data_IF_910987330947
#
_entry.id   IF_910987330947
#
_cell.length_a   1.000
_cell.length_b   1.000
_cell.length_c   1.000
_cell.angle_alpha   90.00
_cell.angle_beta   90.00
_cell.angle_gamma   90.00
#
_symmetry.space_group_name_H-M   'P 1'
#
loop_
_entity.id
_entity.type
_entity.pdbx_description
1 polymer ?
#
# COMPACT_ATOMS: atom_id res chain seq x y z
N UNK A 1 -12.91 -14.36 -7.13
CA UNK A 1 -13.99 -13.37 -6.86
C UNK A 1 -12.80 -12.71 -5.41
N UNK A 2 -12.92 -11.32 -5.95
CA UNK A 2 -12.17 -10.79 -4.63
C UNK A 2 -12.80 -10.74 -3.47
N UNK A 3 -12.11 -11.12 -2.29
CA UNK A 3 -12.86 -11.24 -0.85
C UNK A 3 -13.21 -9.98 -0.86
N UNK A 4 -14.62 -9.77 -0.36
CA UNK A 4 -14.80 -8.21 -0.02
C UNK A 4 -14.45 -7.58 0.97
N UNK A 5 -13.22 -8.08 2.17
CA UNK A 5 -12.67 -7.71 2.78
C UNK A 5 -10.95 -7.15 1.92
N UNK A 6 -11.39 -8.01 0.93
CA UNK A 6 -9.61 -7.47 -0.05
C UNK A 6 -10.27 -5.85 -0.36
N UNK A 7 -11.55 -5.97 -1.29
CA UNK A 7 -11.29 -4.69 -1.59
C UNK A 7 -12.22 -3.19 -0.53
N UNK A 8 -12.33 -3.88 0.78
CA UNK A 8 -12.35 -3.10 1.95
C UNK A 8 -11.09 -2.56 2.00
N UNK A 9 -10.22 -3.23 2.28
CA UNK A 9 -8.87 -3.14 2.20
C UNK A 9 -8.16 -2.01 1.36
N UNK A 10 -8.18 -2.40 0.08
CA UNK A 10 -7.83 -1.11 -1.01
C UNK A 10 -8.33 -0.36 -0.67
N UNK A 11 -9.69 0.13 -0.86
CA UNK A 11 -10.36 1.26 -0.17
C UNK A 11 -10.28 1.95 0.92
N UNK A 12 -9.80 1.56 1.95
CA UNK A 12 -9.60 2.28 3.03
C UNK A 12 -8.16 2.47 2.93
N UNK A 13 -7.04 1.90 2.39
CA UNK A 13 -5.97 2.56 1.95
C UNK A 13 -5.84 3.23 1.12
N UNK A 14 -6.70 3.29 0.40
CA UNK A 14 -6.54 4.48 -0.81
C UNK A 14 -7.01 5.75 0.02
N UNK A 15 -8.42 6.08 0.58
CA UNK A 15 -8.46 6.86 1.47
C UNK A 15 -7.75 7.82 2.12
N UNK A 16 -6.99 6.76 2.75
CA UNK A 16 -5.46 7.17 3.69
C UNK A 16 -4.99 8.10 2.62
N UNK A 17 -4.01 7.20 1.85
CA UNK A 17 -3.31 7.58 0.88
C UNK A 17 -3.98 8.86 -0.12
N UNK A 18 -4.60 9.21 0.00
CA UNK A 18 -5.57 10.26 -1.35
C UNK A 18 -5.28 11.65 -0.02
N UNK A 19 -6.21 11.16 0.99
CA UNK A 19 -5.57 12.31 1.67
C UNK A 19 -4.51 13.03 2.00
N UNK A 20 -3.43 11.75 2.37
CA UNK A 20 -1.92 12.80 2.42
C UNK A 20 -1.49 13.26 0.64
N UNK A 21 -1.95 12.97 -0.34
CA UNK A 21 -1.86 13.06 -1.64
C UNK A 21 -2.34 14.59 -2.23
N UNK A 22 -3.42 14.25 -1.47
CA UNK A 22 -4.04 16.19 -1.68
C UNK A 22 -3.69 16.92 -0.80
N UNK A 23 -2.56 16.75 0.58
CA UNK A 23 -2.11 17.88 1.29
C UNK A 23 -0.72 18.28 0.44
N UNK A 24 -0.10 17.40 0.11
CA UNK A 24 1.09 17.22 -0.78
C UNK A 24 1.56 17.62 -1.91
N UNK A 25 0.65 17.60 -2.93
CA UNK A 25 0.51 17.58 -3.76
C UNK A 25 -0.42 17.89 -4.92
N UNK A 26 -0.52 19.30 -5.22
CA UNK A 26 -2.18 20.06 -5.87
C UNK A 26 -1.37 20.64 -7.05
N UNK A 27 -2.04 20.05 -8.37
CA UNK A 27 -2.77 18.83 -8.62
C UNK A 27 -1.46 18.05 -8.73
N UNK A 28 -0.82 17.04 -8.42
CA UNK A 28 0.67 16.60 -8.95
C UNK A 28 0.74 15.16 -9.02
N UNK A 29 -0.86 14.45 -8.41
CA UNK A 29 -0.70 12.99 -8.30
C UNK A 29 -1.78 12.51 -8.80
N UNK A 30 -2.13 11.12 -9.80
CA UNK A 30 -3.15 10.52 -9.87
C UNK A 30 -3.04 9.18 -9.63
N UNK A 31 -4.08 8.65 -9.27
CA UNK A 31 -4.20 6.94 -9.44
C UNK A 31 -4.25 6.71 -10.71
N UNK A 32 -3.71 5.46 -10.87
CA UNK A 32 -3.48 4.59 -12.52
C UNK A 32 -4.21 3.38 -12.54
N UNK A 33 -5.30 3.18 -10.96
CA UNK A 33 -5.31 1.34 -10.90
C UNK A 33 -6.53 0.70 -11.85
N UNK A 34 -6.62 1.75 -12.68
CA UNK A 34 -7.12 0.67 -13.93
C UNK A 34 -6.03 0.08 -15.08
N UNK A 35 -4.81 0.77 -15.17
CA UNK A 35 -3.73 0.57 -16.26
C UNK A 35 -3.03 -1.27 -15.85
N UNK A 36 -3.35 -1.93 -16.75
CA UNK A 36 -3.00 -3.17 -16.71
C UNK A 36 -1.09 -2.68 -17.17
N UNK A 37 -0.22 -3.31 -16.69
CA UNK A 37 0.95 -3.23 -16.97
C UNK A 37 1.78 -4.83 -16.71
N UNK A 38 2.38 -4.84 -18.84
CA UNK A 38 3.37 -5.64 -19.25
C UNK A 38 4.78 -5.65 -18.70
N UNK A 39 4.75 -6.45 -17.65
CA UNK A 39 6.61 -6.86 -17.62
C UNK A 39 6.88 -7.43 -18.66
N UNK A 40 8.56 -7.73 -18.71
CA UNK A 40 8.83 -9.14 -19.04
C UNK A 40 8.33 -10.63 -18.77
N UNK A 41 8.30 -10.59 -17.79
CA UNK A 41 7.38 -12.04 -17.49
C UNK A 41 6.27 -12.57 -17.47
N UNK A 42 5.60 -11.32 -17.35
CA UNK A 42 4.22 -11.62 -16.85
C UNK A 42 2.96 -9.83 -17.07
N UNK A 43 1.83 -10.03 -17.15
CA UNK A 43 1.15 -9.21 -17.40
C UNK A 43 0.31 -8.93 -15.82
N UNK A 44 0.07 -7.72 -15.08
CA UNK A 44 -0.36 -7.44 -14.02
C UNK A 44 -1.01 -5.80 -13.85
N UNK A 45 -1.99 -6.08 -12.62
CA UNK A 45 -2.66 -4.71 -12.68
C UNK A 45 -2.39 -4.35 -10.80
N UNK A 46 -2.29 -3.25 -10.51
CA UNK A 46 -1.78 -3.23 -9.51
C UNK A 46 -3.31 -3.16 -8.62
N UNK A 47 -3.43 -3.46 -6.92
CA UNK A 47 -4.65 -3.40 -6.75
C UNK A 47 -4.51 -1.79 -6.04
N UNK A 48 -3.39 -1.46 -5.83
CA UNK A 48 -3.67 0.51 -5.52
C UNK A 48 -2.45 1.33 -6.33
N UNK A 49 -2.33 1.92 -6.90
CA UNK A 49 -0.89 2.75 -7.78
C UNK A 49 -1.77 3.96 -8.25
N UNK A 50 -0.22 4.88 -7.94
CA UNK A 50 -0.79 6.42 -8.08
C UNK A 50 0.57 6.24 -8.94
N UNK A 51 0.34 7.50 -9.74
CA UNK A 51 1.62 8.67 -10.36
C UNK A 51 1.95 9.54 -10.17
N UNK A 52 2.50 10.71 -10.31
CA UNK A 52 2.58 11.97 -10.54
C UNK A 52 2.14 11.79 -11.81
N UNK A 53 1.18 13.23 -12.49
CA UNK A 53 1.03 13.09 -13.81
C UNK A 53 1.86 14.32 -14.69
N UNK A 54 2.87 14.49 -14.21
CA UNK A 54 4.17 15.13 -14.98
C UNK A 54 5.24 13.92 -14.30
N UNK A 55 5.66 13.39 -15.67
CA UNK A 55 6.81 12.23 -15.41
C UNK A 55 7.83 13.12 -16.07
N UNK A 56 9.57 12.87 -14.94
CA UNK A 56 10.79 13.37 -16.04
C UNK A 56 10.86 13.13 -17.05
N UNK A 57 11.50 13.58 -18.02
CA UNK A 57 11.88 13.03 -19.44
C UNK A 57 12.89 11.77 -19.08
N UNK A 58 12.38 11.06 -20.11
CA UNK A 58 12.95 9.82 -20.28
C UNK A 58 12.45 8.96 -19.36
N UNK A 59 10.98 9.27 -18.56
CA UNK A 59 10.36 8.02 -17.91
C UNK A 59 9.41 7.96 -18.46
N UNK A 60 9.02 6.25 -18.35
CA UNK A 60 7.93 5.92 -19.07
C UNK A 60 6.53 5.97 -17.73
N UNK A 61 5.70 6.53 -19.03
CA UNK A 61 4.13 6.16 -17.96
C UNK A 61 3.51 4.94 -17.88
N UNK A 62 4.53 4.21 -18.18
CA UNK A 62 3.89 2.88 -18.33
C UNK A 62 3.62 2.59 -16.96
N UNK A 63 4.85 2.39 -16.30
CA UNK A 63 4.71 1.64 -14.62
C UNK A 63 4.83 3.00 -13.93
N UNK A 64 3.50 2.73 -12.44
CA UNK A 64 3.57 3.81 -11.54
C UNK A 64 4.65 3.68 -10.89
N UNK A 65 4.86 4.83 -10.07
CA UNK A 65 6.10 5.07 -9.52
C UNK A 65 5.40 4.54 -7.86
N UNK A 66 4.32 4.53 -7.43
CA UNK A 66 3.87 3.88 -6.09
C UNK A 66 2.87 2.59 -6.55
N UNK A 67 2.82 1.69 -5.51
CA UNK A 67 2.09 0.72 -5.80
C UNK A 67 1.76 0.12 -4.49
N UNK A 68 0.57 -0.73 -4.34
CA UNK A 68 0.01 -1.26 -3.56
C UNK A 68 -0.42 -2.51 -3.68
N UNK A 69 -0.41 -3.40 -3.26
CA UNK A 69 -0.28 -4.90 -3.34
C UNK A 69 -1.03 -5.65 -2.07
N UNK A 70 -2.75 -6.39 -1.47
CA UNK A 70 -3.36 -6.39 -0.82
C UNK A 70 -3.49 -8.07 -1.06
N UNK A 71 -3.33 -8.61 -0.12
CA UNK A 71 -3.46 -10.34 0.50
C UNK A 71 -4.75 -10.77 1.61
N UNK A 72 -5.49 -11.85 0.91
CA UNK A 72 -6.19 -11.96 1.63
C UNK A 72 -6.27 -13.60 1.84
N UNK A 73 -5.29 -13.81 3.51
CA UNK A 73 -5.61 -15.21 3.64
C UNK A 73 -4.35 -15.99 2.30
N UNK A 74 -3.81 -15.41 1.53
CA UNK A 74 -2.89 -15.65 0.75
C UNK A 74 -1.61 -16.09 0.80
N UNK A 75 -0.64 -16.79 0.49
CA UNK A 75 0.46 -17.09 1.21
C UNK A 75 1.06 -16.03 0.75
N UNK A 76 2.28 -15.39 1.62
CA UNK A 76 3.27 -13.97 1.57
C UNK A 76 4.27 -14.57 0.62
N UNK A 77 4.86 -15.51 -0.23
CA UNK A 77 5.12 -15.91 -0.80
C UNK A 77 4.47 -14.97 -2.77
N UNK A 78 2.99 -15.04 -2.48
CA UNK A 78 2.70 -14.38 -3.45
C UNK A 78 2.79 -12.81 -3.63
N UNK A 79 3.11 -12.41 -2.61
CA UNK A 79 2.96 -10.63 -2.69
C UNK A 79 4.35 -10.85 -2.68
N UNK A 80 6.10 -11.45 -1.94
CA UNK A 80 6.62 -11.22 -2.48
C UNK A 80 7.12 -11.05 -4.32
N UNK A 81 6.61 -12.36 -4.88
CA UNK A 81 6.45 -12.73 -6.38
C UNK A 81 5.91 -11.31 -7.36
N UNK A 82 4.49 -10.32 -6.75
CA UNK A 82 4.35 -9.15 -6.99
C UNK A 82 5.07 -8.34 -6.58
N UNK A 83 5.91 -8.17 -6.06
CA UNK A 83 6.86 -7.19 -5.18
C UNK A 83 8.09 -7.28 -5.92
N UNK A 84 8.92 -8.56 -6.74
CA UNK A 84 9.45 -8.52 -7.47
C UNK A 84 9.10 -8.25 -8.85
N UNK A 85 7.71 -8.41 -9.42
CA UNK A 85 7.72 -7.37 -10.93
C UNK A 85 7.37 -6.49 -10.84
N UNK A 86 7.27 -5.64 -9.50
CA UNK A 86 6.80 -4.44 -9.64
C UNK A 86 8.03 -3.78 -9.52
N UNK A 87 8.99 -4.32 -8.58
CA UNK A 87 10.46 -3.65 -8.00
C UNK A 87 11.48 -4.18 -8.91
N UNK A 88 12.06 -5.42 -9.47
CA UNK A 88 12.98 -5.65 -10.58
C UNK A 88 12.38 -6.03 -11.45
N UNK A 89 11.40 -6.07 -12.12
CA UNK A 89 11.79 -5.87 -14.03
C UNK A 89 12.02 -5.17 -14.31
N UNK A 90 12.52 -5.43 -15.18
CA UNK A 90 14.26 -4.44 -15.93
C UNK A 90 13.18 -3.30 -16.72
N UNK A 91 12.44 -3.71 -17.10
CA UNK A 91 11.84 -2.17 -17.81
C UNK A 91 10.97 -1.38 -16.54
N UNK A 92 10.66 -2.36 -15.59
CA UNK A 92 9.85 -1.11 -14.32
C UNK A 92 10.41 0.40 -14.07
N UNK A 93 9.63 1.07 -13.50
CA UNK A 93 10.26 2.10 -13.12
C UNK A 93 9.38 2.54 -11.48
N UNK A 94 8.95 1.76 -10.99
CA UNK A 94 8.35 1.66 -9.50
C UNK A 94 9.36 1.65 -8.62
N UNK A 95 9.24 2.85 -7.64
CA UNK A 95 10.33 3.39 -6.69
C UNK A 95 9.89 3.07 -5.46
N UNK A 96 8.59 2.64 -5.02
CA UNK A 96 8.06 2.21 -3.44
C UNK A 96 6.54 2.13 -4.10
N UNK A 97 6.95 0.61 -3.23
CA UNK A 97 5.75 -0.10 -2.78
C UNK A 97 5.19 -0.48 -1.26
N UNK A 98 3.99 -0.51 -1.39
CA UNK A 98 3.25 -1.11 -0.14
C UNK A 98 2.61 -2.94 0.13
N UNK A 99 3.20 -3.56 0.88
CA UNK A 99 1.60 -4.56 0.95
C UNK A 99 1.01 -4.76 2.12
N UNK A 100 -0.38 -5.10 2.06
CA UNK A 100 -1.60 -5.47 3.09
C UNK A 100 -1.45 -6.62 3.46
N UNK A 101 -1.16 -7.77 3.96
CA UNK A 101 -1.69 -9.07 4.22
C UNK A 101 -2.62 -9.11 5.04
N UNK A 102 -4.11 -9.19 4.94
CA UNK A 102 -4.71 -9.50 5.81
C UNK A 102 -4.87 -10.96 6.36
N UNK A 103 -4.61 -11.32 7.41
CA UNK A 103 -4.45 -12.33 8.21
C UNK A 103 -5.73 -12.72 9.31
N UNK A 104 -5.96 -13.73 9.79
CA UNK A 104 -6.65 -13.93 10.97
C UNK A 104 -6.89 -13.04 12.16
N UNK A 105 -6.17 -12.90 12.43
CA UNK A 105 -6.06 -12.38 13.40
C UNK A 105 -5.10 -11.08 13.84
N UNK A 106 -4.47 -10.53 12.64
CA UNK A 106 -3.43 -9.62 12.46
C UNK A 106 -3.29 -8.99 11.19
N UNK A 107 -3.23 -7.77 10.99
CA UNK A 107 -2.55 -7.69 9.32
C UNK A 107 -1.23 -6.86 9.26
N UNK A 108 -0.65 -7.39 8.29
CA UNK A 108 0.92 -6.89 8.21
C UNK A 108 0.69 -5.71 7.21
N UNK A 109 1.90 -4.61 7.57
CA UNK A 109 1.78 -3.53 6.26
C UNK A 109 3.10 -3.92 6.37
N UNK A 110 3.79 -3.74 5.02
CA UNK A 110 5.43 -4.16 4.82
C UNK A 110 5.52 -2.82 3.79
N UNK A 111 6.56 -2.16 4.30
CA UNK A 111 6.70 -0.77 2.91
C UNK A 111 8.37 -1.76 2.24
N UNK A 112 8.34 -0.94 0.76
CA UNK A 112 9.11 -1.74 0.03
C UNK A 112 9.93 -1.19 -0.89
N UNK A 113 11.39 -0.49 -0.78
CA UNK A 113 11.63 0.31 -2.12
C UNK A 113 12.67 -0.77 -2.99
N UNK A 114 12.89 -0.05 -4.39
CA UNK A 114 14.00 -0.73 -5.19
C UNK A 114 14.87 -0.02 -4.78
N UNK A 115 15.65 -1.90 -4.96
CA UNK A 115 17.16 -1.59 -4.70
C UNK A 115 17.47 -2.42 -6.22
N UNK A 116 18.79 -1.68 -6.64
CA UNK A 116 19.36 -1.96 -7.97
C UNK A 116 20.74 -3.28 -7.36
N UNK A 117 20.70 -3.49 -6.53
CA UNK A 117 21.72 -4.77 -6.66
C UNK A 117 21.12 -5.88 -5.62
N UNK A 118 19.87 -6.06 -5.31
CA UNK A 118 19.34 -6.82 -4.18
C UNK A 118 17.98 -7.23 -4.97
N UNK A 119 17.46 -8.54 -4.61
CA UNK A 119 16.19 -8.86 -4.54
C UNK A 119 15.00 -8.06 -3.56
N UNK A 120 13.71 -7.68 -3.89
CA UNK A 120 13.17 -6.81 -3.07
C UNK A 120 12.69 -7.15 -1.90
N UNK A 121 13.05 -6.63 -0.80
CA UNK A 121 12.74 -7.14 1.17
C UNK A 121 11.90 -5.79 1.38
N UNK A 122 11.24 -6.02 2.18
CA UNK A 122 10.70 -5.11 3.18
C UNK A 122 11.76 -4.21 3.45
N UNK A 123 11.82 -2.84 3.85
CA UNK A 123 12.45 -1.76 4.13
C UNK A 123 11.71 -1.45 5.66
N UNK A 124 10.17 -2.00 5.57
CA UNK A 124 9.75 -1.46 7.10
C UNK A 124 8.80 -2.34 7.29
N UNK A 125 8.06 -3.01 8.28
CA UNK A 125 6.90 -4.05 8.92
C UNK A 125 6.32 -3.57 10.00
N UNK A 126 5.03 -3.48 9.92
CA UNK A 126 3.76 -3.29 10.95
C UNK A 126 3.21 -3.82 11.10
N UNK A 127 2.77 -4.63 12.30
CA UNK A 127 1.92 -5.39 12.34
C UNK A 127 0.49 -5.17 13.27
N UNK A 128 -0.51 -5.27 12.63
CA UNK A 128 -1.39 -4.50 13.65
C UNK A 128 -2.64 -5.65 14.08
N UNK A 129 -2.29 -6.28 15.57
CA UNK A 129 -2.92 -7.11 16.19
C UNK A 129 -4.35 -7.03 16.80
N UNK A 130 -5.14 -7.48 16.30
CA UNK A 130 -7.03 -7.60 15.79
C UNK A 130 -7.16 -7.90 17.84
N UNK A 131 -6.65 -8.48 18.72
CA UNK A 131 -7.36 -8.51 20.19
C UNK A 131 -5.90 -8.74 20.88
N UNK A 132 -5.20 -7.07 20.79
CA UNK A 132 -3.77 -7.38 21.85
C UNK A 132 -4.16 -7.85 23.31
N UNK A 133 -2.84 -8.28 24.13
CA UNK A 133 -2.98 -8.87 25.25
C UNK A 133 -3.33 -7.61 26.12
N UNK A 134 -3.84 -7.64 27.00
CA UNK A 134 -4.11 -6.62 28.21
C UNK A 134 -2.46 -5.63 28.15
N UNK A 135 -2.66 -4.46 28.16
CA UNK A 135 -1.23 -3.59 28.15
C UNK A 135 -0.01 -3.55 27.01
N UNK A 136 -0.75 -4.80 25.76
CA UNK A 136 0.49 -4.41 24.86
C UNK A 136 -0.83 -4.24 23.59
N UNK A 137 0.37 -3.01 22.94
CA UNK A 137 -0.15 -2.26 21.76
C UNK A 137 -0.89 -2.70 20.72
N UNK A 138 -1.59 -2.48 20.15
CA UNK A 138 -2.36 -3.21 18.83
C UNK A 138 -1.66 -2.39 17.95
N UNK A 139 -0.83 -1.25 17.54
CA UNK A 139 0.08 -1.65 16.84
C UNK A 139 1.25 -1.08 17.22
N UNK A 140 2.39 -2.22 16.47
CA UNK A 140 3.95 -1.84 16.80
C UNK A 140 4.82 -0.80 16.34
N UNK A 141 3.91 0.11 15.51
CA UNK A 141 5.06 1.39 14.95
C UNK A 141 4.19 2.44 13.59
N UNK A 142 4.90 2.64 13.14
CA UNK A 142 4.66 3.17 12.18
C UNK A 142 5.67 3.20 10.99
N UNK A 143 5.00 3.47 9.64
CA UNK A 143 5.76 3.35 8.18
C UNK A 143 5.50 4.70 7.72
N UNK A 144 6.73 4.49 6.74
CA UNK A 144 7.72 6.17 6.63
C UNK A 144 7.56 6.09 4.59
N UNK A 145 6.88 6.55 4.01
CA UNK A 145 7.31 6.72 2.36
C UNK A 145 7.66 7.84 1.61
N UNK A 146 9.05 7.95 1.58
CA UNK A 146 9.38 9.10 1.26
C UNK A 146 8.73 9.81 0.10
N UNK A 147 8.41 11.07 -0.03
CA UNK A 147 7.81 12.13 -0.84
C UNK A 147 8.40 11.97 -2.24
N UNK A 148 9.70 11.78 -2.47
CA UNK A 148 10.42 11.79 -3.53
C UNK A 148 9.94 10.72 -4.48
N UNK A 149 9.90 9.27 -3.64
CA UNK A 149 9.34 8.08 -4.36
C UNK A 149 8.76 8.16 -5.16
N UNK A 150 7.47 8.54 -4.50
CA UNK A 150 6.11 9.01 -5.02
C UNK A 150 6.24 9.85 -6.73
N UNK A 151 6.54 11.02 -5.90
CA UNK A 151 6.44 12.69 -6.53
C UNK A 151 7.82 12.69 -7.82
N UNK A 152 8.48 11.89 -7.69
CA UNK A 152 9.68 12.38 -8.58
C UNK A 152 10.30 13.87 -8.39
N UNK A 153 10.67 14.31 -7.57
CA UNK A 153 11.05 15.13 -6.94
C UNK A 153 11.43 15.59 -5.70
N UNK A 154 11.58 16.43 -4.87
CA UNK A 154 12.45 17.08 -3.90
C UNK A 154 10.96 17.37 -3.03
N UNK A 155 11.08 17.34 -2.07
CA UNK A 155 10.12 18.26 -1.11
C UNK A 155 9.63 19.39 -1.04
N UNK A 156 8.92 20.60 -1.09
CA UNK A 156 9.06 22.03 -1.20
C UNK A 156 8.54 22.26 0.39
N UNK A 157 8.77 23.18 0.95
CA UNK A 157 7.89 24.06 1.85
C UNK A 157 6.16 23.55 1.91
N UNK A 158 5.83 22.93 2.83
CA UNK A 158 4.28 22.16 3.58
C UNK A 158 4.58 20.58 3.15
N UNK A 159 5.32 20.46 2.16
CA UNK A 159 5.36 18.83 1.45
C UNK A 159 6.10 18.11 2.72
N UNK A 160 5.57 16.68 2.63
CA UNK A 160 5.60 15.48 4.18
C UNK A 160 5.82 14.17 3.13
N UNK A 161 7.06 13.47 3.93
CA UNK A 161 6.37 11.93 3.72
C UNK A 161 5.42 11.49 3.81
N UNK A 162 4.80 10.39 2.73
CA UNK A 162 3.54 9.99 3.08
C UNK A 162 4.11 9.05 4.54
N UNK A 163 3.32 9.62 5.80
CA UNK A 163 3.32 8.54 7.39
C UNK A 163 2.42 8.15 7.20
N UNK A 164 2.10 7.01 7.63
CA UNK A 164 1.29 5.70 8.02
C UNK A 164 1.22 5.93 9.51
N UNK A 165 0.49 6.26 10.41
CA UNK A 165 0.26 6.25 12.06
C UNK A 165 0.13 4.85 12.49
N UNK A 166 -0.01 5.32 13.85
CA UNK A 166 -0.37 4.10 14.74
C UNK A 166 -2.27 4.47 14.48
N UNK A 167 -3.14 6.18 14.41
CA UNK A 167 -3.83 6.05 14.41
C UNK A 167 -4.48 5.43 12.64
N UNK A 168 -3.86 5.74 11.59
CA UNK A 168 -3.95 5.59 10.25
C UNK A 168 -4.45 3.76 10.16
N UNK A 169 -3.31 3.48 10.91
CA UNK A 169 -3.81 2.24 10.64
C UNK A 169 -4.42 1.54 11.75
N UNK A 170 -4.91 1.99 12.68
CA UNK A 170 -5.94 1.35 13.11
C UNK A 170 -7.46 1.84 12.53
N UNK A 171 -7.47 2.87 11.51
CA UNK A 171 -8.50 3.39 10.64
C UNK A 171 -8.37 2.10 9.89
N UNK A 172 -7.53 1.80 9.16
CA UNK A 172 -7.44 0.73 8.52
C UNK A 172 -8.12 -0.35 8.77
N UNK A 173 -7.32 -0.75 10.19
CA UNK A 173 -7.73 -2.33 10.44
C UNK A 173 -9.08 -2.33 10.99
N UNK A 174 -9.74 -0.71 11.55
CA UNK A 174 -11.21 -1.07 11.86
C UNK A 174 -12.07 -1.63 10.89
N UNK A 175 -11.90 -1.07 9.60
CA UNK A 175 -12.76 -1.04 8.33
C UNK A 175 -12.53 -2.53 7.97
N UNK A 176 -11.17 -2.88 7.98
CA UNK A 176 -11.17 -4.21 7.30
C UNK A 176 -11.74 -5.36 8.16
N UNK A 177 -11.85 -5.39 9.56
CA UNK A 177 -12.35 -5.88 10.49
C UNK A 177 -13.98 -6.02 10.89
N UNK A 178 -14.50 -5.03 10.84
CA UNK A 178 -15.78 -4.38 10.77
C UNK A 178 -16.66 -5.50 9.89
N UNK A 179 -16.06 -5.13 8.49
CA UNK A 179 -16.47 -5.96 7.21
C UNK A 179 -16.54 -7.16 7.30
N UNK A 180 -15.22 -8.07 8.18
CA UNK A 180 -15.22 -9.22 8.27
C UNK A 180 -16.08 -9.87 9.45
N UNK A 181 -16.29 -8.91 10.39
CA UNK A 181 -17.22 -9.47 11.94
C UNK A 181 -18.23 -8.50 12.10
N UNK A 182 -18.94 -8.30 11.00
CA UNK A 182 -19.78 -7.52 11.57
C UNK A 182 -20.74 -7.87 13.18
N UNK A 183 -20.52 -7.03 13.90
CA UNK A 183 -21.43 -7.08 14.81
C UNK A 183 -22.64 -7.96 14.73
N UNK A 184 -23.07 -8.90 15.21
CA UNK A 184 -24.64 -9.44 14.68
C UNK A 184 -25.27 -8.31 15.81
N UNK A 185 -26.20 -7.07 15.01
CA UNK A 185 -27.04 -6.90 15.69
C UNK A 185 -28.12 -8.13 15.90
N UNK A 186 -27.80 -8.55 17.51
CA UNK A 186 -28.43 -9.33 18.02
C UNK A 186 -29.68 -8.69 19.02
N UNK A 187 -31.00 -8.55 19.05
CA UNK A 187 -31.47 -9.43 19.95
C UNK A 187 -31.77 -8.07 20.94
N UNK A 188 -32.84 -7.15 20.58
CA UNK A 188 -33.54 -5.85 21.28
C UNK A 188 -34.85 -6.78 21.22
N UNK A 189 -35.24 -7.47 22.06
CA UNK A 189 -36.39 -8.02 22.72
C UNK A 189 -36.64 -6.86 23.04
#
# INVERSE_FOLDING_TARGET
MESSAHAVAIGAFNAIFSAWARRVADPLLSPTGMRTVRGQSRTKKADISWSPREVPNGRSHKWPTFVGEVAWSERRTKLHEDMKFWLDDPDSTVNAAITISVLRNKIMVESWERADDKPPSPSQKIEIVRNPRPGCPRVNGQLEIQFSDVCLRDKRDGESNFLLTATDMDELASHIWEYQYPTSEKDSS
#
